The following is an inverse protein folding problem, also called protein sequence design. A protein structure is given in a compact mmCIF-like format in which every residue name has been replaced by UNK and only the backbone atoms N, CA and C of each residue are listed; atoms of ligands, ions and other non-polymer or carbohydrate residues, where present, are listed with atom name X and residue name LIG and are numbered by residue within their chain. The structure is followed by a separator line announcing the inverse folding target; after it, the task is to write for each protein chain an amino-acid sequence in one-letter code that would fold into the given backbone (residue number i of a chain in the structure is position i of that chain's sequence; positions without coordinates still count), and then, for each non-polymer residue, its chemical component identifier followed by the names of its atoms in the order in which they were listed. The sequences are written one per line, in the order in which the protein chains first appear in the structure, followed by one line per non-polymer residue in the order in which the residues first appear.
data_IF_320507565909
#
_entry.id   IF_320507565909
#
_cell.length_a   1.000
_cell.length_b   1.000
_cell.length_c   1.000
_cell.angle_alpha   90.00
_cell.angle_beta   90.00
_cell.angle_gamma   90.00
#
_symmetry.space_group_name_H-M   'P 1'
#
loop_
_entity.id
_entity.type
_entity.pdbx_description
1 polymer ?
#
# COMPACT_ATOMS: atom_id res chain seq x y z
N UNK A 1 -12.72 -10.40 -27.95
CA UNK A 1 -12.08 -9.43 -26.85
C UNK A 1 -12.87 -9.27 -25.86
N UNK A 2 -13.55 -10.04 -25.37
CA UNK A 2 -14.92 -10.05 -23.90
C UNK A 2 -14.36 -10.17 -22.88
N UNK A 3 -13.40 -11.10 -22.27
CA UNK A 3 -13.50 -10.97 -21.15
C UNK A 3 -13.17 -10.00 -20.18
N UNK A 4 -12.21 -8.86 -20.50
CA UNK A 4 -12.23 -8.05 -19.47
C UNK A 4 -13.31 -7.07 -19.22
N UNK A 5 -13.96 -7.02 -19.99
CA UNK A 5 -15.79 -6.01 -19.68
C UNK A 5 -16.09 -6.95 -18.96
N UNK A 6 -16.27 -8.46 -18.94
CA UNK A 6 -17.07 -9.69 -17.92
C UNK A 6 -16.10 -9.36 -16.20
N UNK A 7 -14.65 -9.20 -16.64
CA UNK A 7 -13.90 -8.71 -15.14
C UNK A 7 -14.18 -7.69 -14.49
N UNK A 8 -14.78 -6.52 -15.36
CA UNK A 8 -14.79 -5.16 -15.08
C UNK A 8 -16.18 -4.95 -14.09
N UNK A 9 -17.30 -5.82 -14.77
CA UNK A 9 -18.52 -5.60 -14.30
C UNK A 9 -18.48 -6.49 -13.06
N UNK A 10 -17.93 -7.64 -12.48
CA UNK A 10 -17.74 -8.24 -11.59
C UNK A 10 -16.90 -7.56 -10.53
N UNK A 11 -16.11 -6.83 -10.51
CA UNK A 11 -15.54 -5.99 -9.59
C UNK A 11 -16.16 -4.98 -9.20
N UNK A 12 -17.03 -3.75 -10.09
CA UNK A 12 -18.11 -3.78 -9.96
C UNK A 12 -19.71 -4.07 -9.36
N UNK A 13 -20.02 -5.13 -9.38
CA UNK A 13 -20.76 -5.92 -8.86
C UNK A 13 -20.81 -5.91 -7.43
N UNK A 14 -19.21 -6.41 -6.93
CA UNK A 14 -19.05 -6.68 -5.56
C UNK A 14 -18.73 -5.33 -4.38
N UNK A 15 -19.06 -4.42 -5.54
CA UNK A 15 -18.98 -2.92 -4.19
C UNK A 15 -17.61 -2.65 -3.97
N UNK A 16 -16.46 -3.53 -4.50
CA UNK A 16 -14.99 -3.49 -3.77
C UNK A 16 -14.44 -2.13 -3.93
N UNK A 17 -14.68 -1.50 -4.75
CA UNK A 17 -14.11 0.09 -5.17
C UNK A 17 -14.97 0.85 -3.88
N UNK A 18 -16.30 0.83 -4.02
CA UNK A 18 -16.78 1.54 -3.17
C UNK A 18 -16.46 2.00 -1.47
N UNK A 19 -16.29 0.23 -1.53
CA UNK A 19 -15.79 0.42 -0.22
C UNK A 19 -14.32 0.78 0.20
N UNK A 20 -13.66 0.48 -0.99
CA UNK A 20 -12.18 0.84 -0.13
C UNK A 20 -12.18 2.39 -0.53
N UNK A 21 -12.92 3.06 -1.49
CA UNK A 21 -13.19 4.50 -1.69
C UNK A 21 -13.32 5.12 -0.06
N UNK A 22 -14.31 4.65 0.54
CA UNK A 22 -15.11 4.54 1.60
C UNK A 22 -13.88 4.75 3.24
N UNK A 23 -13.12 3.73 2.64
CA UNK A 23 -11.72 3.92 3.71
C UNK A 23 -11.09 4.55 3.55
N UNK A 24 -10.68 5.14 2.52
CA UNK A 24 -9.64 6.27 2.39
C UNK A 24 -10.39 7.49 2.34
N UNK A 25 -11.62 7.54 2.25
CA UNK A 25 -12.40 8.77 2.52
C UNK A 25 -12.58 8.94 3.89
N UNK A 26 -12.58 8.40 5.13
CA UNK A 26 -12.89 8.06 5.94
C UNK A 26 -11.25 8.36 6.78
N UNK A 27 -10.31 7.39 6.26
CA UNK A 27 -9.00 7.77 6.82
C UNK A 27 -8.50 9.38 6.24
N UNK A 28 -9.01 9.68 5.29
CA UNK A 28 -8.38 11.42 5.30
C UNK A 28 -8.99 12.71 6.07
N UNK A 29 -10.17 12.37 6.38
CA UNK A 29 -11.28 12.95 7.54
C UNK A 29 -10.48 12.93 8.64
N UNK A 30 -9.62 11.77 9.44
CA UNK A 30 -9.03 11.40 10.23
C UNK A 30 -7.49 12.03 10.66
N UNK A 31 -6.61 12.49 9.31
CA UNK A 31 -6.28 13.65 9.20
C UNK A 31 -4.66 13.17 9.85
N UNK A 32 -4.59 12.05 10.78
CA UNK A 32 -3.41 12.45 11.89
C UNK A 32 -2.98 10.60 12.18
N UNK A 33 -3.91 9.58 10.93
CA UNK A 33 -3.84 8.35 11.48
C UNK A 33 -2.76 7.64 10.00
N UNK A 34 -1.61 7.24 10.51
CA UNK A 34 -0.67 6.65 9.00
C UNK A 34 -1.44 5.33 8.33
N UNK A 35 -2.44 4.85 8.97
CA UNK A 35 -3.18 3.93 8.29
C UNK A 35 -4.82 3.70 9.23
N UNK A 36 -6.07 3.25 8.90
CA UNK A 36 -7.35 2.81 9.48
C UNK A 36 -7.35 1.42 9.23
N UNK A 37 -8.19 0.90 10.14
CA UNK A 37 -8.80 -0.52 9.63
C UNK A 37 -9.75 -0.70 9.83
N UNK A 38 -10.62 -1.03 8.93
CA UNK A 38 -12.28 -0.97 8.62
C UNK A 38 -12.72 -2.56 8.44
N UNK A 39 -13.42 -3.15 9.77
CA UNK A 39 -13.81 -4.20 9.91
C UNK A 39 -15.51 -4.31 9.36
N UNK A 40 -15.74 -3.44 9.36
CA UNK A 40 -17.51 -3.32 8.76
C UNK A 40 -18.05 -4.14 7.95
N UNK A 41 -16.82 -5.19 7.26
CA UNK A 41 -17.52 -5.59 6.06
C UNK A 41 -17.19 -6.98 6.46
N UNK A 42 -18.22 -7.82 6.34
CA UNK A 42 -18.40 -9.45 7.65
C UNK A 42 -17.87 -10.33 6.62
N UNK A 43 -17.06 -10.48 5.25
CA UNK A 43 -15.81 -11.06 5.04
C UNK A 43 -14.46 -11.08 4.02
N UNK A 44 -14.33 -9.95 4.98
CA UNK A 44 -12.83 -9.29 4.78
C UNK A 44 -12.53 -8.17 6.00
N UNK A 45 -11.54 -7.37 5.94
CA UNK A 45 -11.19 -6.51 6.42
C UNK A 45 -10.68 -5.63 5.28
N UNK A 46 -10.76 -3.95 5.50
CA UNK A 46 -10.18 -3.28 4.67
C UNK A 46 -9.15 -2.49 5.37
N UNK A 47 -7.65 -2.28 5.25
CA UNK A 47 -7.03 -1.57 5.67
C UNK A 47 -6.30 -0.72 4.63
N UNK A 48 -6.83 0.75 4.75
CA UNK A 48 -6.58 1.46 4.04
C UNK A 48 -5.61 2.54 4.71
N UNK A 49 -3.97 2.95 3.91
CA UNK A 49 -2.61 3.66 4.47
C UNK A 49 -2.71 5.19 3.92
N UNK A 50 -2.06 5.99 4.48
CA UNK A 50 -2.73 7.64 4.14
C UNK A 50 -1.31 7.51 3.61
N UNK A 51 -1.12 8.51 2.49
CA UNK A 51 0.30 9.32 1.80
C UNK A 51 0.80 10.12 2.57
N UNK A 52 1.74 9.78 3.57
CA UNK A 52 2.48 10.37 4.30
C UNK A 52 2.93 11.39 3.79
N UNK A 53 3.51 11.34 2.42
CA UNK A 53 4.24 12.04 1.46
C UNK A 53 4.00 13.00 0.55
N UNK A 54 2.69 13.35 0.23
CA UNK A 54 1.59 13.98 0.04
C UNK A 54 1.83 15.54 0.80
N UNK A 55 2.51 15.68 1.73
CA UNK A 55 2.64 17.05 2.80
C UNK A 55 3.61 17.77 2.21
N UNK A 56 4.37 17.28 1.37
CA UNK A 56 5.23 17.71 0.32
C UNK A 56 5.08 17.74 -0.92
N UNK A 57 4.27 19.16 -1.36
CA UNK A 57 4.15 18.87 -3.12
C UNK A 57 4.58 19.20 -3.95
N UNK A 58 5.93 18.85 -3.66
CA UNK A 58 7.21 18.67 -5.00
C UNK A 58 7.70 17.08 -5.15
N UNK A 59 7.05 16.11 -4.57
CA UNK A 59 7.98 15.29 -4.78
C UNK A 59 7.87 14.31 -6.04
N UNK A 60 6.89 14.82 -6.70
CA UNK A 60 6.49 14.29 -8.10
C UNK A 60 7.47 14.74 -9.42
N UNK A 61 8.13 16.11 -8.63
CA UNK A 61 9.26 16.71 -9.76
C UNK A 61 10.56 16.49 -9.34
N UNK A 62 10.99 15.43 -8.74
CA UNK A 62 12.17 14.71 -8.23
C UNK A 62 12.40 12.94 -9.00
N UNK A 63 13.34 12.83 -9.56
CA UNK A 63 13.08 11.43 -10.23
C UNK A 63 13.37 10.27 -9.22
N UNK A 64 12.45 9.68 -9.53
CA UNK A 64 12.11 8.64 -8.54
C UNK A 64 13.63 7.55 -7.72
N UNK A 65 13.93 7.80 -6.66
CA UNK A 65 15.12 7.24 -6.10
C UNK A 65 14.50 5.48 -5.89
N UNK A 66 15.45 4.88 -6.62
CA UNK A 66 15.79 3.33 -6.73
C UNK A 66 16.21 2.86 -5.44
N UNK A 67 15.53 2.31 -4.59
CA UNK A 67 16.12 1.20 -3.52
C UNK A 67 16.24 0.18 -4.10
N UNK A 68 17.20 -0.40 -4.25
CA UNK A 68 17.75 -1.87 -4.73
C UNK A 68 18.00 -3.04 -3.65
N UNK A 69 16.55 -3.32 -3.90
CA UNK A 69 16.63 -4.59 -2.80
C UNK A 69 17.75 -5.54 -2.83
N UNK A 70 18.08 -6.06 -1.76
CA UNK A 70 19.27 -7.71 -1.76
C UNK A 70 18.54 -8.90 -1.81
N UNK A 71 19.20 -9.78 -2.07
CA UNK A 71 18.56 -11.08 -1.87
C UNK A 71 18.29 -11.42 -0.51
N UNK A 72 19.09 -10.77 0.76
CA UNK A 72 18.79 -10.72 1.96
C UNK A 72 18.06 -10.36 2.90
N UNK A 73 17.38 -8.85 1.88
CA UNK A 73 16.44 -8.39 2.52
C UNK A 73 15.26 -9.11 3.38
N UNK A 74 15.19 -8.90 4.88
CA UNK A 74 14.26 -9.79 5.54
C UNK A 74 13.23 -9.27 5.56
N UNK A 75 12.23 -8.50 4.74
CA UNK A 75 10.82 -8.59 4.50
C UNK A 75 10.69 -8.87 2.96
N UNK A 76 11.56 -9.03 2.11
CA UNK A 76 11.51 -8.60 0.58
C UNK A 76 12.57 -9.54 0.14
N UNK A 77 13.35 -10.46 0.20
CA UNK A 77 14.26 -11.01 -0.53
C UNK A 77 14.07 -12.10 -0.77
N UNK A 78 12.26 -12.95 -0.52
CA UNK A 78 11.49 -13.51 -1.71
C UNK A 78 11.24 -13.16 -3.03
N UNK A 79 11.02 -11.76 -3.16
CA UNK A 79 10.30 -11.22 -4.12
C UNK A 79 11.74 -11.20 -5.20
N UNK A 80 13.07 -11.69 -4.79
CA UNK A 80 13.91 -11.75 -5.70
C UNK A 80 14.22 -13.35 -6.12
N UNK A 81 14.42 -13.59 -7.20
CA UNK A 81 14.66 -14.75 -8.14
C UNK A 81 15.96 -15.04 -9.34
N UNK A 82 15.93 -16.51 -9.72
CA UNK A 82 17.40 -16.62 -10.45
C UNK A 82 17.15 -15.60 -11.49
N UNK A 83 15.77 -15.71 -12.08
CA UNK A 83 15.63 -15.04 -13.75
C UNK A 83 15.40 -13.66 -13.04
N UNK A 84 15.28 -12.68 -11.63
CA UNK A 84 15.37 -11.65 -11.68
C UNK A 84 16.11 -11.18 -10.83
N UNK A 85 17.44 -11.45 -10.94
CA UNK A 85 18.47 -11.18 -9.22
C UNK A 85 18.26 -9.76 -8.95
N UNK A 86 18.08 -9.38 -9.50
CA UNK A 86 17.96 -7.61 -8.81
C UNK A 86 16.12 -6.95 -9.58
N UNK A 87 16.12 -6.59 -7.72
CA UNK A 87 14.40 -5.74 -7.96
C UNK A 87 14.59 -4.30 -7.55
N UNK A 88 13.95 -3.01 -7.90
CA UNK A 88 14.29 -1.75 -7.15
C UNK A 88 12.94 -1.24 -7.09
N UNK A 89 12.47 -1.01 -5.68
CA UNK A 89 11.47 -0.41 -5.61
C UNK A 89 11.61 1.44 -4.96
N UNK A 90 10.64 1.81 -5.36
CA UNK A 90 10.96 3.00 -4.49
C UNK A 90 10.88 3.47 -3.26
N UNK A 91 12.35 4.52 -3.34
CA UNK A 91 12.63 4.90 -1.92
C UNK A 91 11.61 5.09 -0.96
N UNK A 92 11.21 5.95 -1.24
CA UNK A 92 10.11 6.93 -0.23
C UNK A 92 9.03 5.68 0.22
N UNK A 93 7.99 5.03 -0.81
CA UNK A 93 6.84 4.24 -0.31
C UNK A 93 7.78 2.78 0.41
N UNK A 94 9.27 2.60 0.56
CA UNK A 94 9.69 1.69 1.20
C UNK A 94 10.21 2.12 2.23
N UNK A 95 10.36 3.36 2.83
CA UNK A 95 10.72 3.87 3.76
C UNK A 95 9.33 3.85 4.70
N UNK A 96 8.60 4.53 3.91
CA UNK A 96 6.96 4.61 5.06
C UNK A 96 6.62 3.23 5.25
N UNK A 97 6.80 2.46 4.50
CA UNK A 97 6.76 1.13 4.98
C UNK A 97 6.92 0.39 6.10
N UNK A 98 8.78 0.28 5.83
CA UNK A 98 9.08 0.01 7.28
C UNK A 98 9.41 0.66 8.16
N UNK A 99 9.08 2.15 8.24
CA UNK A 99 8.64 3.02 9.75
C UNK A 99 7.29 2.72 10.36
N UNK A 100 6.31 2.26 9.36
CA UNK A 100 5.31 1.51 9.74
C UNK A 100 5.23 -0.06 10.49
N UNK A 101 6.09 -0.84 10.07
CA UNK A 101 6.58 -2.05 10.99
C UNK A 101 6.89 -1.66 12.00
N UNK A 102 7.85 -0.22 12.08
CA UNK A 102 8.77 -0.57 13.34
C UNK A 102 7.74 -0.06 14.85
N UNK A 103 6.36 0.78 14.02
CA UNK A 103 5.68 1.41 15.27
C UNK A 103 4.60 0.92 15.49
N UNK A 104 4.60 -0.80 14.90
CA UNK A 104 3.84 -2.00 15.05
C UNK A 104 3.85 -2.09 16.55
N UNK A 105 5.43 -2.26 16.32
CA UNK A 105 5.69 -3.38 17.84
C UNK A 105 5.55 -2.78 19.39
N UNK A 106 5.04 -1.78 19.42
CA UNK A 106 4.76 -0.88 20.61
C UNK A 106 3.35 -0.99 20.95
N UNK A 107 2.50 -1.78 20.26
CA UNK A 107 1.37 -1.70 20.75
C UNK A 107 1.19 -3.30 21.43
N UNK A 108 2.22 -4.01 22.05
CA UNK A 108 2.24 -5.14 22.35
C UNK A 108 2.57 -5.54 23.96
N UNK A 109 2.91 -4.24 24.60
CA UNK A 109 3.18 -3.80 26.00
C UNK A 109 1.92 -3.47 26.58
#
# INVERSE_FOLDING_TARGET
GCGGTAKANLILSTCILQRAWTSISELQQSGKLPFIVNDRFRSFTIVAFNDLQNQTQDLHLLSPILAPLQPTHPDFGFLISKDNPSISLHASPLSTFLRLLCTTDLKAQ
#
